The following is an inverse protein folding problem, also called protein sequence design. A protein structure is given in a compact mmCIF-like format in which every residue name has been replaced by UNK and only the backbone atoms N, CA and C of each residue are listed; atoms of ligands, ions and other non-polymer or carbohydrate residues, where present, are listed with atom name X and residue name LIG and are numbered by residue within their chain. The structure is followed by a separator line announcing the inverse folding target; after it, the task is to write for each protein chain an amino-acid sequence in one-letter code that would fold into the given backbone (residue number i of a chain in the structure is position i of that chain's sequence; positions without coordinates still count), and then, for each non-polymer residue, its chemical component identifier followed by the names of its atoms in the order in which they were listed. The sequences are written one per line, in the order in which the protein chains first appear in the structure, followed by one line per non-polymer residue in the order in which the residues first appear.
data_IF_538775882240
#
_entry.id   IF_538775882240
#
_cell.length_a   1.000
_cell.length_b   1.000
_cell.length_c   1.000
_cell.angle_alpha   90.00
_cell.angle_beta   90.00
_cell.angle_gamma   90.00
#
_symmetry.space_group_name_H-M   'P 1'
#
loop_
_entity.id
_entity.type
_entity.pdbx_description
1 polymer ?
#
# COMPACT_ATOMS: atom_id res chain seq x y z
N UNK A 1 -11.35 5.14 20.28
CA UNK A 1 -11.47 6.29 21.65
C UNK A 1 -10.17 6.77 22.06
N UNK A 2 -9.36 6.16 22.35
CA UNK A 2 -7.95 6.94 22.32
C UNK A 2 -7.81 8.28 21.43
N UNK A 3 -7.60 7.84 20.54
CA UNK A 3 -7.12 8.75 19.42
C UNK A 3 -8.62 10.48 20.09
N UNK A 4 -9.89 10.25 20.17
CA UNK A 4 -10.67 11.49 19.99
C UNK A 4 -10.29 12.07 21.34
N UNK A 5 -9.78 11.08 22.51
CA UNK A 5 -9.03 12.01 23.75
C UNK A 5 -7.98 13.17 23.02
N UNK A 6 -6.73 12.14 22.71
CA UNK A 6 -6.25 13.26 22.00
C UNK A 6 -6.33 14.50 21.57
N UNK A 7 -7.16 14.35 20.26
CA UNK A 7 -7.50 15.06 19.59
C UNK A 7 -8.18 16.15 20.20
N UNK A 8 -8.91 15.95 21.47
CA UNK A 8 -9.91 16.83 22.68
C UNK A 8 -8.95 17.26 23.27
N UNK A 9 -8.05 16.86 23.45
CA UNK A 9 -7.07 17.33 24.68
C UNK A 9 -6.25 18.41 23.48
N UNK A 10 -5.76 18.00 22.53
CA UNK A 10 -5.20 19.06 21.85
C UNK A 10 -5.42 20.35 21.75
N UNK A 11 -7.24 20.50 20.90
CA UNK A 11 -8.04 21.70 21.07
C UNK A 11 -8.05 22.09 22.46
N UNK A 12 -8.99 21.56 23.59
CA UNK A 12 -9.13 22.51 25.09
C UNK A 12 -7.21 22.98 25.39
N UNK A 13 -6.41 22.90 25.10
CA UNK A 13 -5.24 23.72 25.04
C UNK A 13 -4.58 24.39 23.97
N UNK A 14 -5.80 24.54 23.39
CA UNK A 14 -4.79 24.82 22.01
C UNK A 14 -4.00 24.85 20.73
N UNK A 15 -3.10 23.58 20.92
CA UNK A 15 -2.38 22.96 20.40
C UNK A 15 -3.02 23.33 18.50
N UNK A 16 -1.81 23.63 17.82
CA UNK A 16 -2.62 23.51 16.46
C UNK A 16 -2.92 22.40 15.90
N UNK A 17 -3.74 22.05 15.25
CA UNK A 17 -4.38 20.87 14.38
C UNK A 17 -4.31 20.74 13.06
N UNK A 18 -3.68 20.06 11.87
CA UNK A 18 -3.51 19.82 10.87
C UNK A 18 -3.82 18.68 10.11
N UNK A 19 -5.24 19.00 9.93
CA UNK A 19 -5.82 17.19 9.57
C UNK A 19 -4.72 17.44 8.06
N UNK A 20 -4.35 16.01 7.90
CA UNK A 20 -4.08 14.82 6.69
C UNK A 20 -5.15 14.05 6.54
N UNK A 21 -5.65 13.85 5.02
CA UNK A 21 -6.93 13.09 4.42
C UNK A 21 -5.67 12.24 3.85
N UNK A 22 -6.00 10.49 4.01
CA UNK A 22 -5.86 9.81 2.98
C UNK A 22 -6.89 9.32 2.24
N UNK A 23 -6.25 8.48 1.06
CA UNK A 23 -7.08 8.11 0.21
C UNK A 23 -8.45 7.31 1.10
N UNK A 24 -9.25 6.88 0.44
CA UNK A 24 -10.77 6.25 1.23
C UNK A 24 -11.40 7.57 2.14
N UNK A 25 -10.58 8.03 3.31
CA UNK A 25 -11.00 8.69 4.11
C UNK A 25 -12.18 9.51 4.10
N UNK A 26 -13.19 9.75 4.69
CA UNK A 26 -14.50 10.23 4.85
C UNK A 26 -14.33 10.99 6.28
N UNK A 27 -14.81 12.14 6.72
CA UNK A 27 -14.85 12.56 7.64
C UNK A 27 -16.32 12.14 8.11
N UNK A 28 -16.28 11.92 9.69
CA UNK A 28 -17.79 11.69 9.67
C UNK A 28 -18.62 12.83 9.55
N UNK A 29 -20.03 12.34 9.64
CA UNK A 29 -21.10 13.71 9.09
C UNK A 29 -21.85 14.00 10.30
N UNK A 30 -22.65 14.79 10.71
CA UNK A 30 -23.12 15.49 11.72
C UNK A 30 -24.10 14.37 12.75
N UNK A 31 -24.17 13.33 11.48
CA UNK A 31 -25.73 12.41 12.44
C UNK A 31 -24.53 11.41 13.13
N UNK A 32 -23.49 10.67 12.36
CA UNK A 32 -22.87 10.36 12.95
C UNK A 32 -21.60 10.59 13.78
N UNK A 33 -20.84 12.38 14.01
CA UNK A 33 -20.64 12.58 15.35
C UNK A 33 -21.90 13.01 16.80
N UNK A 34 -23.34 13.14 16.40
CA UNK A 34 -24.51 12.65 17.33
C UNK A 34 -24.49 11.26 18.07
N UNK A 35 -23.64 10.32 17.08
CA UNK A 35 -23.81 9.29 17.77
C UNK A 35 -22.65 8.57 18.24
N UNK A 36 -21.90 9.17 18.47
CA UNK A 36 -20.34 8.94 18.57
C UNK A 36 -19.77 8.04 20.28
N UNK A 37 -21.08 8.57 20.63
CA UNK A 37 -20.98 7.69 22.17
C UNK A 37 -21.56 6.30 21.78
N UNK A 38 -22.23 5.94 20.89
CA UNK A 38 -22.76 4.55 20.76
C UNK A 38 -21.68 3.55 20.40
N UNK A 39 -20.59 4.18 20.10
CA UNK A 39 -19.48 3.32 19.56
C UNK A 39 -18.74 3.16 20.09
N UNK A 40 -18.53 3.59 21.55
CA UNK A 40 -17.82 3.18 22.84
C UNK A 40 -18.76 2.78 23.80
N UNK A 41 -18.29 1.79 24.31
CA UNK A 41 -18.32 1.09 25.37
C UNK A 41 -18.29 1.63 26.96
N UNK A 42 -19.48 1.25 27.58
CA UNK A 42 -19.48 2.51 29.44
C UNK A 42 -18.05 2.53 29.48
N UNK A 43 -17.39 1.43 29.92
CA UNK A 43 -15.91 1.75 30.41
C UNK A 43 -15.13 2.67 29.73
N UNK A 44 -15.35 2.69 28.48
CA UNK A 44 -14.27 3.66 27.63
C UNK A 44 -15.14 5.18 27.84
N UNK A 45 -16.01 5.17 27.59
CA UNK A 45 -16.53 6.57 28.09
C UNK A 45 -16.59 6.92 29.61
N UNK A 46 -16.27 6.04 30.46
CA UNK A 46 -15.94 6.25 31.93
C UNK A 46 -14.55 6.61 31.77
N UNK A 47 -13.41 6.11 31.25
CA UNK A 47 -12.35 6.20 31.15
C UNK A 47 -12.00 7.81 30.36
N UNK A 48 -12.56 8.11 29.66
CA UNK A 48 -12.65 9.74 28.37
C UNK A 48 -12.73 10.72 29.97
N UNK A 49 -14.00 10.42 30.78
CA UNK A 49 -14.78 11.34 31.56
C UNK A 49 -13.48 11.27 32.78
N UNK A 50 -12.73 9.96 33.25
CA UNK A 50 -11.92 10.38 33.97
C UNK A 50 -10.54 11.27 34.22
N UNK A 51 -9.99 10.97 32.44
CA UNK A 51 -9.23 12.31 32.71
C UNK A 51 -9.84 13.76 31.66
N UNK A 52 -11.25 13.78 32.37
CA UNK A 52 -11.89 14.96 32.28
C UNK A 52 -12.06 15.69 30.59
N UNK A 53 -12.37 14.24 30.21
CA UNK A 53 -13.17 14.61 28.87
C UNK A 53 -14.20 14.00 28.42
N UNK A 54 -15.53 15.45 28.29
CA UNK A 54 -17.03 14.88 28.26
C UNK A 54 -16.91 14.58 26.95
N UNK A 55 -18.21 13.51 26.51
CA UNK A 55 -18.58 13.26 24.96
C UNK A 55 -18.60 14.72 24.64
N UNK A 56 -19.28 15.84 25.25
CA UNK A 56 -19.87 16.96 24.10
C UNK A 56 -18.68 17.78 23.82
N UNK A 57 -17.53 17.46 24.87
CA UNK A 57 -15.95 18.05 23.95
C UNK A 57 -15.60 17.24 22.90
N UNK A 58 -15.75 16.09 22.47
CA UNK A 58 -15.14 15.31 21.54
C UNK A 58 -15.94 15.93 20.86
N UNK A 59 -17.61 15.62 20.49
CA UNK A 59 -18.32 15.97 19.46
C UNK A 59 -17.80 17.22 18.96
N UNK A 60 -17.98 18.75 20.15
CA UNK A 60 -17.07 19.70 19.43
C UNK A 60 -15.84 20.04 18.98
N UNK A 61 -15.23 18.67 19.47
CA UNK A 61 -13.62 18.73 18.16
C UNK A 61 -13.77 18.42 17.07
N UNK A 62 -14.83 16.98 16.70
CA UNK A 62 -15.13 16.52 15.70
C UNK A 62 -15.80 17.87 14.63
N UNK A 63 -16.57 18.49 15.02
CA UNK A 63 -17.13 19.66 14.25
C UNK A 63 -15.86 20.22 14.20
N UNK A 64 -15.15 21.04 15.14
CA UNK A 64 -13.92 22.21 14.59
C UNK A 64 -13.22 21.58 13.74
N UNK A 65 -12.49 20.33 13.89
CA UNK A 65 -11.65 19.62 12.85
C UNK A 65 -12.20 19.50 11.58
N UNK A 66 -13.90 19.27 11.41
CA UNK A 66 -14.53 19.22 9.92
C UNK A 66 -13.99 20.52 9.56
N UNK A 67 -13.84 21.87 9.91
CA UNK A 67 -13.83 23.10 9.70
C UNK A 67 -12.40 23.81 9.31
N UNK A 68 -11.36 22.87 9.56
CA UNK A 68 -10.12 23.10 9.10
C UNK A 68 -9.89 22.81 7.62
N UNK A 69 -8.62 23.31 7.01
CA UNK A 69 -8.78 23.45 5.96
C UNK A 69 -6.86 22.18 6.34
N UNK A 70 -7.10 21.05 5.37
CA UNK A 70 -6.48 20.05 5.25
C UNK A 70 -5.74 19.53 4.37
N UNK A 71 -4.18 18.82 4.03
CA UNK A 71 -3.85 18.06 3.23
C UNK A 71 -4.40 16.70 2.87
N UNK A 72 -4.72 16.76 0.99
CA UNK A 72 -4.71 15.38 0.86
C UNK A 72 -3.73 14.34 0.40
N UNK A 73 -3.07 13.34 1.43
CA UNK A 73 -1.86 12.42 1.56
C UNK A 73 -2.36 11.26 0.64
N UNK A 74 -2.01 11.17 -0.72
CA UNK A 74 -2.30 10.20 -1.65
C UNK A 74 -1.61 9.06 -1.33
N UNK A 75 -2.22 7.84 -1.06
CA UNK A 75 -0.97 6.33 -0.41
C UNK A 75 -0.34 5.82 -2.30
N UNK A 76 -0.99 6.57 -3.38
CA UNK A 76 -0.81 5.97 -4.57
C UNK A 76 -0.02 6.98 -5.07
N UNK A 77 0.41 8.25 -4.34
CA UNK A 77 1.04 9.46 -5.49
C UNK A 77 2.48 8.75 -5.32
N UNK A 78 3.16 9.20 -6.09
CA UNK A 78 4.93 8.86 -5.85
C UNK A 78 5.36 9.91 -4.37
N UNK A 79 6.18 9.07 -3.97
CA UNK A 79 7.07 8.96 -2.72
C UNK A 79 8.04 10.78 -2.70
N UNK A 80 8.02 10.98 -3.76
CA UNK A 80 8.74 12.57 -4.08
C UNK A 80 7.35 13.36 -3.47
N UNK A 81 6.46 12.84 -4.20
CA UNK A 81 5.03 13.91 -3.52
C UNK A 81 4.67 13.78 -2.23
N UNK A 82 4.65 12.57 -1.86
CA UNK A 82 4.11 12.47 -0.29
C UNK A 82 5.29 12.97 0.58
N UNK A 83 7.16 12.77 0.35
CA UNK A 83 7.81 13.78 1.06
C UNK A 83 7.65 15.16 0.72
N UNK A 84 7.19 15.94 -0.28
CA UNK A 84 7.24 17.14 -0.57
C UNK A 84 5.75 17.72 0.50
N UNK A 85 4.74 16.94 0.45
CA UNK A 85 3.30 16.85 1.08
C UNK A 85 3.88 17.18 2.63
N UNK A 86 4.59 16.40 3.03
CA UNK A 86 5.10 16.29 4.44
C UNK A 86 6.15 17.16 4.66
N UNK A 87 6.87 17.54 3.86
CA UNK A 87 7.88 18.44 3.98
C UNK A 87 6.98 20.44 4.02
N UNK A 88 5.85 20.04 3.25
CA UNK A 88 4.73 21.13 3.23
C UNK A 88 4.00 21.37 4.40
N UNK A 89 3.53 20.45 5.20
CA UNK A 89 2.89 20.24 6.54
C UNK A 89 4.01 20.41 7.70
N UNK A 90 5.00 20.25 7.40
CA UNK A 90 6.33 20.50 8.82
C UNK A 90 6.21 21.87 8.18
N UNK A 91 6.58 22.69 7.18
CA UNK A 91 6.45 23.91 7.46
C UNK A 91 5.70 25.19 7.63
N UNK A 92 4.18 24.33 7.86
CA UNK A 92 3.18 25.73 7.66
C UNK A 92 3.11 25.00 9.54
N UNK A 93 3.97 24.31 10.40
CA UNK A 93 4.05 24.11 11.59
C UNK A 93 5.11 24.90 11.94
N UNK A 94 6.22 24.58 11.70
CA UNK A 94 7.58 25.36 11.79
C UNK A 94 7.94 26.36 11.00
N UNK A 95 7.61 27.60 11.54
CA UNK A 95 7.60 28.41 11.51
C UNK A 95 9.01 28.82 10.83
N UNK A 96 9.88 28.89 9.61
CA UNK A 96 11.02 29.27 9.35
C UNK A 96 11.68 27.85 8.99
N UNK A 97 11.40 26.65 9.03
CA UNK A 97 11.92 24.97 8.46
C UNK A 97 12.27 25.53 7.48
N UNK A 98 13.92 24.93 6.95
CA UNK A 98 14.15 25.12 5.79
C UNK A 98 13.67 24.07 4.90
N UNK A 99 12.69 24.10 3.84
CA UNK A 99 12.76 22.94 2.97
C UNK A 99 13.59 22.16 2.66
N UNK A 100 13.67 20.64 3.87
CA UNK A 100 14.64 19.89 2.59
C UNK A 100 14.33 19.98 1.28
N UNK A 101 15.19 19.20 0.72
CA UNK A 101 14.97 18.72 -1.04
C UNK A 101 15.00 17.52 -0.56
N UNK A 102 13.83 17.02 -1.52
CA UNK A 102 12.88 15.58 -2.12
C UNK A 102 14.14 15.08 -2.55
N UNK A 103 14.27 13.97 -1.98
CA UNK A 103 15.28 12.86 -2.33
C UNK A 103 14.71 12.72 -4.60
N UNK A 104 15.24 12.92 -5.26
CA UNK A 104 14.42 12.40 -6.42
C UNK A 104 14.45 11.25 -6.51
N UNK A 105 13.46 10.45 -7.26
CA UNK A 105 12.68 9.27 -7.23
C UNK A 105 13.61 8.67 -8.70
N UNK A 106 14.24 7.61 -8.38
CA UNK A 106 14.80 6.81 -9.67
C UNK A 106 14.26 6.86 -10.66
N UNK A 107 14.55 6.37 -11.99
CA UNK A 107 13.80 6.40 -12.88
C UNK A 107 13.54 4.41 -13.20
N UNK A 108 12.71 3.79 -13.14
CA UNK A 108 12.03 2.34 -13.35
C UNK A 108 13.37 2.07 -14.00
N UNK A 109 13.40 2.43 -15.25
CA UNK A 109 15.18 1.61 -16.23
C UNK A 109 16.28 2.19 -15.51
N UNK A 110 16.05 3.02 -14.43
CA UNK A 110 17.54 2.41 -13.87
C UNK A 110 17.20 1.82 -12.25
N UNK A 111 16.24 1.28 -12.17
CA UNK A 111 16.15 0.41 -10.63
C UNK A 111 16.38 -0.90 -10.64
N UNK A 112 17.50 -1.14 -9.95
CA UNK A 112 17.86 -2.61 -9.61
C UNK A 112 16.79 -3.25 -8.45
N UNK A 113 16.39 -2.99 -7.59
CA UNK A 113 15.63 -3.76 -7.33
C UNK A 113 14.05 -3.11 -7.66
N UNK A 114 13.38 -4.33 -7.43
CA UNK A 114 11.19 -3.54 -8.14
C UNK A 114 11.18 -4.44 -6.88
N UNK A 115 10.21 -3.64 -5.85
CA UNK A 115 9.40 -4.00 -5.18
C UNK A 115 7.92 -3.77 -5.52
N UNK A 116 7.56 -5.26 -5.00
CA UNK A 116 5.80 -5.36 -5.18
C UNK A 116 5.20 -5.85 -3.86
N UNK A 117 3.99 -5.57 -3.89
CA UNK A 117 3.36 -5.36 -2.62
C UNK A 117 1.81 -5.76 -3.12
N UNK A 118 0.36 -6.00 -2.07
CA UNK A 118 -0.95 -5.48 -2.35
C UNK A 118 -1.48 -4.41 -2.72
N UNK A 119 -1.38 -4.39 -4.02
CA UNK A 119 -2.35 -2.93 -4.54
C UNK A 119 -3.62 -2.44 -4.09
N UNK A 120 -4.34 -3.75 -3.42
CA UNK A 120 -5.51 -3.49 -2.46
C UNK A 120 -5.85 -2.46 -1.24
N UNK A 121 -4.44 -3.56 -0.47
CA UNK A 121 -4.15 -2.96 0.68
C UNK A 121 -3.28 -1.84 1.25
N UNK A 122 -4.00 -1.17 1.85
CA UNK A 122 -3.18 0.56 2.06
C UNK A 122 -2.10 0.47 3.22
N UNK A 123 -1.75 -0.83 3.79
CA UNK A 123 -1.05 -0.98 4.90
C UNK A 123 0.30 -1.23 4.17
N UNK A 124 0.18 -2.31 3.00
CA UNK A 124 0.76 -3.15 2.60
C UNK A 124 1.67 -1.97 1.49
N UNK A 125 1.37 -0.92 0.75
CA UNK A 125 1.39 -0.16 0.22
C UNK A 125 2.63 1.01 0.79
N UNK A 126 1.58 1.77 2.08
CA UNK A 126 2.56 2.40 2.65
C UNK A 126 4.22 1.43 3.66
N UNK A 127 3.43 0.18 3.74
CA UNK A 127 4.70 -0.62 4.31
C UNK A 127 5.94 -0.89 3.53
N UNK A 128 5.70 -0.88 2.17
CA UNK A 128 6.40 -1.23 0.91
C UNK A 128 7.22 0.28 0.54
N UNK A 129 6.67 1.38 0.68
CA UNK A 129 7.17 2.29 0.54
C UNK A 129 8.25 2.77 1.19
N UNK A 130 8.09 2.37 2.47
CA UNK A 130 8.93 2.78 3.49
C UNK A 130 10.30 1.88 3.52
N UNK A 131 9.68 0.62 3.19
CA UNK A 131 10.82 -0.27 2.79
C UNK A 131 11.55 0.08 2.05
N UNK A 132 10.79 0.35 0.28
CA UNK A 132 11.64 1.27 -0.42
C UNK A 132 12.77 2.22 -0.24
N UNK A 133 12.46 3.24 0.82
CA UNK A 133 13.22 4.70 1.40
C UNK A 133 14.74 3.72 1.82
N UNK A 134 14.26 2.57 3.04
CA UNK A 134 14.91 2.26 4.08
C UNK A 134 16.23 1.47 3.25
N UNK A 135 15.63 0.28 2.21
CA UNK A 135 16.42 -0.62 1.05
C UNK A 135 17.61 0.92 -0.14
N UNK A 136 17.08 1.72 -0.56
CA UNK A 136 17.48 2.72 -1.21
C UNK A 136 18.61 3.57 -0.46
N UNK A 137 18.06 3.85 0.85
CA UNK A 137 19.16 4.73 1.91
C UNK A 137 20.41 3.19 2.17
N UNK A 138 20.42 2.25 3.02
CA UNK A 138 21.07 1.31 2.96
C UNK A 138 22.14 0.74 2.04
N UNK A 139 21.87 0.60 0.73
CA UNK A 139 22.06 -0.26 -0.23
C UNK A 139 22.84 1.24 -1.38
N UNK A 140 21.87 2.26 -1.21
CA UNK A 140 22.75 3.64 -1.84
C UNK A 140 22.19 3.16 -3.36
N UNK A 141 21.03 1.77 -3.87
CA UNK A 141 20.85 1.86 -5.00
C UNK A 141 19.38 2.50 -5.83
N UNK A 142 19.64 2.44 -6.54
CA UNK A 142 17.83 2.91 -6.98
C UNK A 142 16.84 1.91 -6.88
N UNK A 143 16.33 2.07 -6.78
CA UNK A 143 14.87 1.22 -5.91
C UNK A 143 13.66 1.65 -6.69
N UNK A 144 12.78 0.63 -6.92
CA UNK A 144 11.24 1.23 -7.69
C UNK A 144 10.08 0.56 -6.99
N UNK A 145 9.13 0.85 -6.81
CA UNK A 145 7.89 0.47 -6.49
C UNK A 145 6.68 -0.19 -7.90
N UNK A 146 6.47 -1.41 -8.05
CA UNK A 146 5.69 -1.84 -8.93
C UNK A 146 4.50 -1.66 -9.01
N UNK A 147 3.88 -0.90 -9.73
CA UNK A 147 2.33 -0.76 -9.67
C UNK A 147 1.42 -0.83 -11.23
N UNK A 148 2.14 -1.24 -12.02
CA UNK A 148 1.66 -1.82 -13.29
C UNK A 148 2.50 -2.83 -13.87
N UNK A 149 1.90 -4.07 -14.63
CA UNK A 149 3.13 -4.64 -15.60
C UNK A 149 3.84 -3.83 -16.36
N UNK A 150 3.59 -2.48 -16.48
CA UNK A 150 4.76 -1.47 -17.53
C UNK A 150 5.60 -1.01 -16.93
N UNK A 151 5.67 -0.95 -15.84
CA UNK A 151 6.95 -0.93 -14.65
C UNK A 151 7.96 -1.74 -14.72
N UNK A 152 7.31 -3.09 -14.65
CA UNK A 152 8.73 -4.69 -14.78
C UNK A 152 8.81 -4.57 -15.92
N UNK A 153 7.97 -4.10 -17.24
CA UNK A 153 8.83 -4.38 -18.60
C UNK A 153 9.81 -2.93 -18.88
N UNK A 154 9.42 -2.26 -18.21
CA UNK A 154 10.50 -0.61 -18.06
C UNK A 154 11.31 -1.20 -17.65
N UNK A 155 11.36 -1.69 -16.29
CA UNK A 155 12.45 -1.72 -15.29
C UNK A 155 13.69 -3.10 -16.38
N UNK A 156 14.60 -2.69 -17.28
CA UNK A 156 15.35 -3.62 -18.05
C UNK A 156 16.47 -3.59 -17.17
N UNK A 157 16.90 -2.83 -15.74
CA UNK A 157 18.17 -2.64 -15.34
C UNK A 157 17.95 -3.63 -13.91
N UNK A 158 16.63 -4.42 -13.69
CA UNK A 158 16.24 -4.55 -12.74
C UNK A 158 16.91 -6.21 -12.13
N UNK A 159 17.67 -6.68 -11.44
CA UNK A 159 18.28 -7.99 -11.24
C UNK A 159 17.18 -9.19 -10.23
N UNK A 160 16.65 -8.07 -9.10
CA UNK A 160 16.00 -8.54 -8.03
C UNK A 160 14.56 -8.09 -7.83
N UNK A 161 13.60 -8.94 -7.01
CA UNK A 161 12.24 -7.96 -6.83
C UNK A 161 12.12 -8.83 -5.23
N UNK A 162 11.73 -7.38 -4.53
CA UNK A 162 11.88 -7.51 -3.08
C UNK A 162 10.18 -7.56 -2.91
N UNK A 163 9.55 -8.95 -2.26
CA UNK A 163 8.34 -9.17 -2.44
C UNK A 163 7.99 -9.08 -0.88
N UNK A 164 6.89 -8.01 -1.09
CA UNK A 164 6.06 -7.98 0.75
C UNK A 164 4.75 -8.68 0.78
N UNK A 165 4.86 -9.86 1.57
CA UNK A 165 4.09 -10.76 1.96
C UNK A 165 3.35 -10.08 2.57
N UNK A 166 1.79 -9.78 2.87
CA UNK A 166 1.30 -8.98 3.49
C UNK A 166 -0.66 -10.10 3.54
N UNK A 167 -1.01 -9.67 4.41
CA UNK A 167 -2.48 -10.51 4.05
C UNK A 167 -3.45 -10.45 3.10
N UNK A 168 -3.94 -11.45 2.44
CA UNK A 168 -4.96 -11.41 1.54
C UNK A 168 -3.65 -11.06 0.13
N UNK A 169 -2.41 -11.07 0.03
CA UNK A 169 -1.41 -10.65 -1.04
C UNK A 169 -2.09 -11.77 -2.67
N UNK A 170 -1.79 -13.12 -1.84
CA UNK A 170 -2.04 -13.93 -2.92
C UNK A 170 -3.13 -14.04 -3.67
N UNK A 171 -4.13 -13.25 -3.16
CA UNK A 171 -5.56 -13.74 -3.74
C UNK A 171 -6.02 -11.94 -4.71
N UNK A 172 -5.01 -11.00 -4.79
CA UNK A 172 -4.59 -10.11 -5.66
C UNK A 172 -4.82 -10.19 -6.82
N UNK A 173 -5.32 -10.45 -8.01
CA UNK A 173 -4.83 -10.43 -9.26
C UNK A 173 -3.62 -9.66 -10.06
N UNK A 174 -3.79 -8.67 -9.43
CA UNK A 174 -2.66 -7.65 -9.73
C UNK A 174 -0.69 -8.33 -9.32
N UNK A 175 -1.19 -8.53 -8.46
CA UNK A 175 0.05 -8.85 -7.57
C UNK A 175 0.44 -10.16 -8.38
N UNK A 176 -0.62 -11.33 -8.56
CA UNK A 176 -0.11 -12.28 -9.50
C UNK A 176 0.00 -12.48 -10.75
N UNK A 177 -0.37 -11.77 -11.72
CA UNK A 177 0.23 -10.97 -12.84
C UNK A 177 1.74 -10.14 -12.97
N UNK A 178 1.95 -9.74 -11.85
CA UNK A 178 3.03 -9.25 -11.30
C UNK A 178 4.29 -9.94 -10.84
N UNK A 179 3.92 -11.33 -10.18
CA UNK A 179 5.17 -12.62 -9.86
C UNK A 179 5.43 -12.97 -10.80
N UNK A 180 4.25 -13.25 -11.79
CA UNK A 180 4.32 -13.99 -13.33
C UNK A 180 5.59 -12.72 -14.01
N UNK A 181 5.35 -12.05 -13.94
CA UNK A 181 5.99 -11.17 -15.20
C UNK A 181 7.13 -11.46 -14.66
N UNK A 182 7.50 -10.96 -13.47
CA UNK A 182 9.07 -11.01 -12.88
C UNK A 182 9.85 -12.18 -12.98
N UNK A 183 9.31 -13.19 -12.54
CA UNK A 183 9.46 -14.78 -12.36
C UNK A 183 9.99 -14.90 -14.19
N UNK A 184 9.25 -14.48 -15.62
CA UNK A 184 9.36 -14.56 -16.74
C UNK A 184 10.82 -13.68 -17.25
N UNK A 185 10.79 -12.38 -16.22
CA UNK A 185 12.33 -12.10 -17.06
C UNK A 185 13.03 -12.54 -16.17
N UNK A 186 12.81 -13.52 -15.53
CA UNK A 186 14.58 -14.36 -14.79
C UNK A 186 14.73 -13.57 -13.33
N UNK A 187 13.89 -12.75 -12.80
CA UNK A 187 14.49 -11.67 -11.37
C UNK A 187 14.41 -12.37 -10.18
N UNK A 188 15.07 -12.47 -9.50
CA UNK A 188 15.63 -13.02 -8.23
C UNK A 188 14.77 -13.00 -6.93
N UNK A 189 13.98 -13.31 -6.81
CA UNK A 189 12.93 -13.41 -5.20
C UNK A 189 13.62 -12.89 -4.15
N UNK A 190 13.30 -11.83 -3.05
CA UNK A 190 13.57 -11.52 -1.94
C UNK A 190 12.55 -11.72 -1.46
N UNK A 191 11.49 -12.07 -0.46
CA UNK A 191 10.11 -12.41 0.20
C UNK A 191 10.51 -11.69 1.32
N UNK A 192 9.60 -10.88 2.20
CA UNK A 192 9.49 -10.21 3.48
C UNK A 192 7.94 -10.47 3.73
N UNK A 193 7.82 -10.88 5.09
CA UNK A 193 6.61 -10.87 6.11
C UNK A 193 6.20 -9.61 6.65
N UNK A 194 5.22 -9.30 6.44
CA UNK A 194 5.13 -7.79 7.59
C UNK A 194 4.42 -8.02 8.78
N UNK A 195 3.98 -10.01 9.10
CA UNK A 195 3.93 -10.78 10.44
C UNK A 195 2.48 -10.67 10.16
N UNK A 196 1.65 -10.25 9.52
CA UNK A 196 0.33 -10.59 8.87
C UNK A 196 0.05 -11.59 8.09
N UNK A 197 0.99 -11.61 6.81
CA UNK A 197 1.05 -12.88 5.76
C UNK A 197 0.68 -14.35 6.44
N UNK A 198 -0.30 -15.02 5.81
CA UNK A 198 -0.45 -16.21 6.00
C UNK A 198 -0.14 -17.37 5.15
N UNK A 199 0.81 -17.92 5.66
CA UNK A 199 0.86 -19.10 4.64
C UNK A 199 -0.33 -20.26 4.36
N UNK A 200 0.04 -20.28 2.94
CA UNK A 200 -1.38 -20.87 2.27
C UNK A 200 -1.44 -22.84 2.65
N UNK A 201 -2.41 -23.16 2.86
CA UNK A 201 -2.74 -24.68 3.24
C UNK A 201 -2.22 -25.13 1.50
N UNK A 202 -2.27 -26.72 1.65
CA UNK A 202 -1.10 -27.01 0.46
C UNK A 202 -2.47 -27.60 -0.94
N UNK A 203 -3.41 -27.17 -0.22
CA UNK A 203 -4.77 -27.69 -1.37
C UNK A 203 -4.77 -26.12 -2.17
N UNK A 204 -4.45 -25.03 -1.56
CA UNK A 204 -4.62 -23.48 -2.32
C UNK A 204 -3.46 -24.25 -3.40
N UNK A 205 -2.79 -24.69 -4.23
CA UNK A 205 -1.93 -24.24 -5.49
C UNK A 205 -2.94 -24.91 -6.03
N UNK A 206 -3.18 -26.60 -6.22
CA UNK A 206 -4.48 -27.46 -6.82
C UNK A 206 -5.66 -25.78 -7.18
N UNK A 207 -6.14 -25.46 -5.85
CA UNK A 207 -7.59 -24.51 -6.24
C UNK A 207 -6.84 -23.17 -7.58
N UNK A 208 -5.66 -22.73 -7.22
CA UNK A 208 -4.75 -22.16 -8.19
C UNK A 208 -4.49 -22.86 -9.83
N UNK A 209 -4.29 -24.02 -9.73
CA UNK A 209 -4.16 -24.67 -10.90
C UNK A 209 -5.21 -24.94 -11.88
N UNK A 210 -6.12 -24.86 -10.79
CA UNK A 210 -7.96 -25.34 -11.37
C UNK A 210 -8.69 -24.02 -11.56
N UNK A 211 -8.80 -23.40 -11.05
CA UNK A 211 -9.59 -22.06 -10.96
C UNK A 211 -8.59 -20.69 -11.49
N UNK A 212 -7.34 -20.77 -11.36
CA UNK A 212 -6.70 -19.60 -11.59
C UNK A 212 -6.82 -18.71 -10.23
N UNK A 213 -6.41 -17.45 -9.95
CA UNK A 213 -6.45 -16.20 -9.38
C UNK A 213 -7.75 -15.23 -9.42
N UNK A 214 -8.82 -14.96 -8.88
CA UNK A 214 -9.83 -13.95 -9.13
C UNK A 214 -9.87 -13.32 -10.41
N UNK A 215 -10.42 -13.91 -11.38
CA UNK A 215 -10.50 -14.35 -12.79
C UNK A 215 -9.58 -14.30 -13.95
N UNK A 216 -7.88 -14.69 -13.83
CA UNK A 216 -7.15 -15.17 -14.43
C UNK A 216 -7.14 -16.48 -15.21
N UNK A 217 -8.36 -17.23 -14.82
CA UNK A 217 -8.05 -18.21 -15.82
C UNK A 217 -7.59 -19.57 -15.44
N UNK A 218 -7.73 -20.82 -15.45
CA UNK A 218 -6.99 -21.78 -15.52
C UNK A 218 -6.27 -21.98 -16.35
N UNK A 219 -5.66 -20.98 -17.66
CA UNK A 219 -4.51 -21.22 -18.14
C UNK A 219 -3.69 -20.51 -17.56
N UNK A 220 -3.33 -19.20 -16.77
CA UNK A 220 -2.35 -18.59 -15.59
C UNK A 220 -2.25 -19.29 -14.75
N UNK A 221 -3.18 -20.24 -14.25
CA UNK A 221 -3.30 -20.57 -13.09
C UNK A 221 -2.39 -21.86 -12.95
N UNK A 222 -1.88 -22.84 -13.99
CA UNK A 222 -0.65 -23.78 -13.65
C UNK A 222 0.95 -22.94 -13.79
N UNK A 223 0.83 -22.05 -13.91
CA UNK A 223 2.14 -21.38 -14.59
C UNK A 223 2.34 -20.20 -12.33
N UNK A 224 1.34 -19.90 -12.44
CA UNK A 224 1.05 -19.12 -11.26
C UNK A 224 1.36 -19.58 -9.68
N UNK A 225 0.50 -20.96 -9.79
CA UNK A 225 0.44 -21.43 -8.81
C UNK A 225 2.50 -22.41 -8.28
N UNK A 226 3.22 -22.45 -9.48
CA UNK A 226 4.15 -22.79 -9.68
C UNK A 226 4.81 -21.49 -9.23
N UNK A 227 4.63 -20.31 -9.67
CA UNK A 227 5.57 -19.07 -9.58
C UNK A 227 5.41 -18.56 -7.72
N UNK A 228 3.85 -19.36 -7.59
CA UNK A 228 3.51 -19.06 -5.52
C UNK A 228 4.41 -20.32 -5.01
N UNK A 229 4.73 -21.52 -5.49
CA UNK A 229 4.91 -22.51 -4.91
C UNK A 229 6.67 -21.96 -4.73
N UNK A 230 7.59 -21.16 -6.05
CA UNK A 230 9.19 -21.14 -6.10
C UNK A 230 9.10 -19.69 -5.19
N UNK A 231 7.97 -19.02 -5.32
CA UNK A 231 8.34 -17.44 -4.34
C UNK A 231 8.19 -17.96 -2.68
N UNK A 232 7.43 -19.02 -2.22
CA UNK A 232 7.05 -19.28 -0.80
C UNK A 232 8.46 -20.41 -0.36
N UNK A 233 8.83 -20.90 -1.60
CA UNK A 233 10.06 -21.96 -0.83
C UNK A 233 11.35 -21.20 -0.71
N UNK A 234 11.07 -19.83 -0.77
CA UNK A 234 12.18 -19.20 -0.47
C UNK A 234 11.69 -18.52 1.19
N UNK A 235 12.67 -18.65 2.15
CA UNK A 235 12.88 -18.39 3.62
C UNK A 235 12.29 -16.50 3.47
N UNK A 236 10.92 -16.45 4.11
CA UNK A 236 10.83 -15.29 4.19
C UNK A 236 11.40 -14.43 5.37
N UNK A 237 12.09 -13.16 5.28
CA UNK A 237 12.49 -12.02 6.01
C UNK A 237 11.68 -11.32 6.96
N UNK A 238 11.56 -11.32 8.11
CA UNK A 238 10.41 -10.81 9.08
C UNK A 238 10.97 -9.55 8.84
N UNK A 239 9.63 -8.63 8.66
CA UNK A 239 9.69 -7.01 9.00
C UNK A 239 8.57 -6.82 9.82
N UNK A 240 8.55 -5.70 10.83
CA UNK A 240 7.78 -5.40 12.17
C UNK A 240 7.44 -3.73 11.56
N UNK A 241 6.32 -3.54 10.34
CA UNK A 241 6.23 -2.15 10.26
C UNK A 241 5.93 -1.05 11.22
N UNK A 242 5.15 -1.67 12.53
CA UNK A 242 5.45 -1.08 13.90
C UNK A 242 6.10 -1.16 14.88
N UNK A 243 7.46 -1.57 14.98
CA UNK A 243 8.42 -1.65 15.89
C UNK A 243 8.63 -0.39 15.50
N UNK A 244 10.22 -0.36 16.52
CA UNK A 244 10.80 0.81 16.85
C UNK A 244 11.67 1.02 15.39
N UNK A 245 12.64 2.20 15.25
CA UNK A 245 13.01 2.35 14.54
C UNK A 245 14.81 1.38 14.17
N UNK A 246 15.25 1.22 16.14
CA UNK A 246 16.01 0.56 15.90
C UNK A 246 15.81 -1.00 15.74
N UNK A 247 14.53 -1.54 15.53
CA UNK A 247 14.54 -3.06 15.27
C UNK A 247 13.89 -2.88 13.42
N UNK A 248 13.14 -1.64 13.30
CA UNK A 248 13.49 -1.71 11.48
C UNK A 248 14.77 -1.73 10.78
N UNK A 249 15.32 -0.46 11.21
CA UNK A 249 16.76 -0.62 10.99
C UNK A 249 17.52 -1.97 10.85
N UNK A 250 17.75 -3.00 11.63
CA UNK A 250 18.00 -4.48 11.99
C UNK A 250 17.29 -4.92 10.92
N UNK A 251 16.12 -5.11 10.82
CA UNK A 251 15.80 -5.78 9.62
C UNK A 251 16.09 -5.46 8.05
N UNK A 252 15.95 -4.31 8.06
CA UNK A 252 16.21 -3.66 6.44
C UNK A 252 17.33 -4.04 6.33
N UNK A 253 18.78 -3.93 7.44
CA UNK A 253 19.78 -4.48 6.77
C UNK A 253 20.33 -6.04 7.02
N UNK A 254 19.12 -6.53 7.32
CA UNK A 254 18.88 -8.13 6.91
C UNK A 254 18.72 -8.61 5.57
N UNK A 255 17.61 -7.66 5.13
CA UNK A 255 16.54 -7.78 4.35
C UNK A 255 18.19 -7.53 3.02
N UNK A 256 18.73 -6.23 3.16
CA UNK A 256 20.03 -5.94 2.55
C UNK A 256 20.58 -6.82 2.10
N UNK A 257 21.33 -7.38 3.10
CA UNK A 257 22.44 -8.91 2.88
C UNK A 257 21.70 -9.94 1.97
N UNK A 258 20.53 -10.46 2.07
CA UNK A 258 20.00 -11.13 0.65
C UNK A 258 20.37 -10.65 -0.62
N UNK A 259 20.53 -9.51 -1.20
CA UNK A 259 20.66 -8.77 -2.38
C UNK A 259 22.23 -9.34 -2.49
N UNK A 260 23.49 -9.81 -1.44
CA UNK A 260 24.43 -9.72 -1.84
C UNK A 260 25.69 -8.67 -1.72
N UNK A 261 27.26 -8.89 -2.16
CA UNK A 261 27.73 -7.41 -1.96
C UNK A 261 27.10 -6.37 -3.12
N UNK A 262 27.48 -5.66 -3.28
CA UNK A 262 27.14 -4.61 -3.80
C UNK A 262 27.97 -4.78 -5.54
N UNK A 263 28.92 -5.33 -5.89
CA UNK A 263 29.76 -5.91 -6.78
C UNK A 263 28.44 -6.83 -7.45
N UNK A 264 28.34 -7.87 -7.03
CA UNK A 264 27.45 -9.22 -7.36
C UNK A 264 26.08 -8.42 -8.27
N UNK A 265 25.72 -6.93 -7.40
CA UNK A 265 24.82 -6.74 -7.94
C UNK A 265 24.60 -5.79 -9.34
N UNK A 266 26.15 -5.37 -9.46
CA UNK A 266 26.48 -5.36 -11.00
C UNK A 266 27.08 -6.13 -12.01
N UNK A 267 27.80 -7.00 -11.65
CA UNK A 267 28.27 -8.02 -12.35
C UNK A 267 27.45 -9.18 -12.81
N UNK A 268 26.04 -9.71 -12.11
CA UNK A 268 25.51 -10.63 -12.61
C UNK A 268 24.70 -10.41 -13.88
N UNK A 269 24.34 -8.75 -13.97
CA UNK A 269 23.78 -8.44 -15.58
C UNK A 269 24.50 -8.53 -16.55
N UNK A 270 26.35 -8.02 -16.09
CA UNK A 270 27.15 -8.65 -17.62
C UNK A 270 27.29 -9.92 -18.09
N UNK A 271 26.87 -10.82 -17.29
CA UNK A 271 26.77 -12.08 -17.37
C UNK A 271 25.09 -13.04 -17.58
N UNK A 272 24.59 -12.26 -17.64
CA UNK A 272 22.96 -12.42 -18.18
C UNK A 272 23.25 -12.19 -19.60
N UNK A 273 23.67 -10.82 -19.80
CA UNK A 273 23.77 -10.33 -21.53
C UNK A 273 24.26 -11.17 -22.32
N UNK A 274 24.86 -12.48 -21.83
CA UNK A 274 25.90 -13.07 -22.90
C UNK A 274 25.39 -14.43 -23.08
N UNK A 275 24.47 -14.99 -22.28
CA UNK A 275 23.94 -15.83 -22.75
C UNK A 275 22.91 -16.72 -23.67
N UNK A 276 22.54 -15.39 -24.43
CA UNK A 276 21.57 -15.21 -25.34
C UNK A 276 22.15 -15.88 -26.81
N UNK A 277 22.33 -16.86 -26.78
CA UNK A 277 22.39 -17.86 -28.24
C UNK A 277 22.86 -19.15 -28.11
N UNK A 278 22.00 -20.02 -27.50
CA UNK A 278 21.66 -21.65 -27.87
C UNK A 278 20.37 -21.73 -27.60
N UNK A 279 19.20 -20.99 -28.81
CA UNK A 279 18.16 -21.60 -29.06
C UNK A 279 17.85 -22.98 -29.51
N UNK A 280 18.30 -24.33 -28.95
CA UNK A 280 17.42 -25.29 -29.26
C UNK A 280 17.22 -26.01 -28.01
N UNK A 281 16.36 -26.97 -27.76
CA UNK A 281 15.85 -27.62 -26.56
C UNK A 281 15.25 -27.08 -25.04
N UNK A 282 14.01 -26.27 -25.43
CA UNK A 282 12.93 -26.11 -24.15
C UNK A 282 11.86 -25.74 -25.00
N UNK A 283 10.80 -26.65 -24.80
CA UNK A 283 9.34 -26.08 -25.38
C UNK A 283 8.79 -25.68 -24.54
N UNK A 284 9.29 -23.94 -24.42
CA UNK A 284 8.48 -23.12 -23.70
C UNK A 284 7.40 -22.41 -24.82
N UNK A 285 6.73 -22.83 -25.23
CA UNK A 285 5.21 -22.70 -26.01
C UNK A 285 5.24 -21.44 -25.58
N UNK A 286 5.37 -20.26 -26.50
CA UNK A 286 5.34 -18.87 -26.97
C UNK A 286 4.25 -18.64 -26.11
N UNK A 287 3.90 -18.28 -24.55
CA UNK A 287 2.55 -17.47 -23.78
C UNK A 287 3.21 -16.04 -24.53
N UNK A 288 2.93 -15.45 -25.31
CA UNK A 288 2.25 -14.53 -25.68
C UNK A 288 0.67 -14.19 -25.55
N UNK A 289 0.73 -14.02 -24.44
CA UNK A 289 -0.32 -12.98 -24.18
C UNK A 289 -0.86 -11.92 -24.74
N UNK A 290 -1.58 -12.25 -25.51
CA UNK A 290 -2.34 -11.00 -26.41
C UNK A 290 -3.16 -10.54 -25.79
N UNK A 291 -2.59 -9.75 -24.80
CA UNK A 291 -3.10 -8.36 -23.97
C UNK A 291 -3.81 -7.18 -25.08
N UNK A 292 -4.31 -7.51 -26.01
CA UNK A 292 -4.79 -6.93 -27.15
C UNK A 292 -6.64 -7.25 -26.86
N UNK A 293 -7.39 -6.56 -25.82
CA UNK A 293 -8.74 -7.02 -25.45
C UNK A 293 -9.75 -5.96 -24.58
N UNK A 294 -8.43 -4.79 -23.78
CA UNK A 294 -9.11 -4.12 -23.21
C UNK A 294 -9.22 -2.41 -23.64
N UNK A 295 -9.64 -2.00 -24.67
CA UNK A 295 -9.89 -0.78 -25.50
C UNK A 295 -10.12 0.21 -23.86
N UNK A 296 -9.59 0.88 -24.10
CA UNK A 296 -9.81 2.26 -23.36
C UNK A 296 -11.11 2.94 -23.52
N UNK A 297 -12.74 2.88 -22.67
CA UNK A 297 -13.47 3.02 -22.40
C UNK A 297 -13.02 5.06 -22.15
N UNK A 298 -12.79 5.88 -23.11
CA UNK A 298 -12.68 7.33 -22.87
C UNK A 298 -14.21 7.96 -21.81
N UNK A 299 -13.78 7.28 -20.71
CA UNK A 299 -14.98 8.57 -19.41
C UNK A 299 -14.34 10.24 -19.55
N UNK A 300 -15.26 10.31 -20.66
CA UNK A 300 -15.60 12.12 -20.62
C UNK A 300 -15.93 12.79 -19.45
N UNK A 301 -15.13 13.69 -18.91
CA UNK A 301 -15.12 14.65 -18.03
C UNK A 301 -15.91 15.94 -17.90
N UNK A 302 -17.13 15.45 -18.00
CA UNK A 302 -18.14 16.30 -17.94
C UNK A 302 -17.99 16.94 -16.29
N UNK A 303 -17.82 18.28 -15.88
CA UNK A 303 -17.86 19.19 -14.97
C UNK A 303 -19.23 19.42 -14.23
N UNK A 304 -19.66 19.02 -12.69
CA UNK A 304 -20.26 19.42 -11.80
C UNK A 304 -20.99 20.46 -12.13
N UNK A 305 -22.31 20.97 -12.86
CA UNK A 305 -23.18 22.05 -12.63
C UNK A 305 -24.24 21.73 -11.44
N UNK A 306 -24.10 23.22 -10.80
CA UNK A 306 -25.15 22.95 -9.41
C UNK A 306 -26.36 22.85 -9.82
N UNK A 307 -26.86 22.24 -8.92
CA UNK A 307 -28.31 21.92 -9.13
C UNK A 307 -28.59 22.49 -7.41
N UNK A 308 -29.87 22.92 -7.78
CA UNK A 308 -30.87 23.93 -6.67
C UNK A 308 -31.62 22.78 -6.01
N UNK A 309 -32.55 22.88 -5.15
CA UNK A 309 -33.65 21.76 -4.52
C UNK A 309 -34.86 22.40 -5.09
N UNK A 310 -36.01 21.48 -5.72
CA UNK A 310 -37.75 21.42 -5.70
C UNK A 310 -37.80 20.59 -4.91
N UNK A 311 -38.60 20.82 -4.05
CA UNK A 311 -39.42 20.04 -3.27
C UNK A 311 -40.17 19.10 -4.00
N UNK A 312 -40.52 17.75 -3.41
CA UNK A 312 -41.90 16.88 -2.96
C UNK A 312 -41.70 16.03 -3.04
N UNK A 313 -42.34 15.15 -1.77
CA UNK A 313 -43.24 13.83 -1.81
C UNK A 313 -42.15 12.66 -1.29
N UNK A 314 -42.82 12.61 0.02
CA UNK A 314 -43.25 11.16 1.17
C UNK A 314 -42.98 9.73 0.21
N UNK A 315 -42.42 9.10 0.87
CA UNK A 315 -42.98 7.62 1.26
C UNK A 315 -42.60 7.01 2.09
N UNK A 316 -42.48 6.40 3.25
CA UNK A 316 -41.95 5.53 4.08
C UNK A 316 -41.43 4.21 4.01
N UNK A 317 -40.49 3.55 4.20
CA UNK A 317 -40.14 2.47 4.14
C UNK A 317 -39.30 1.98 5.26
N UNK A 318 -39.35 1.49 5.82
CA UNK A 318 -38.43 0.63 7.24
C UNK A 318 -37.63 0.07 6.57
N UNK A 319 -36.27 0.34 6.69
CA UNK A 319 -35.48 -1.06 6.35
C UNK A 319 -34.28 -0.90 7.48
N UNK A 320 -34.11 -1.88 8.04
CA UNK A 320 -32.90 -2.05 9.07
C UNK A 320 -32.02 -2.34 8.40
N UNK A 321 -30.59 -1.23 8.21
CA UNK A 321 -29.79 -1.14 7.90
C UNK A 321 -29.13 -2.07 9.37
N UNK A 322 -28.58 -3.31 9.05
CA UNK A 322 -27.41 -3.50 10.14
C UNK A 322 -25.77 -3.25 9.81
N UNK A 323 -25.34 -2.28 10.65
CA UNK A 323 -24.16 -1.81 10.80
C UNK A 323 -23.05 -2.90 10.89
N UNK A 324 -22.42 -3.25 10.10
CA UNK A 324 -21.18 -4.17 10.52
C UNK A 324 -20.11 -3.32 11.02
N UNK A 325 -19.90 -3.80 12.22
CA UNK A 325 -18.48 -3.11 12.98
C UNK A 325 -17.21 -3.35 12.63
N UNK A 326 -17.20 -3.24 11.59
CA UNK A 326 -15.61 -3.73 11.10
C UNK A 326 -14.78 -2.92 10.80
N UNK A 327 -14.75 -1.34 10.62
CA UNK A 327 -14.46 -0.42 9.93
C UNK A 327 -13.77 1.16 10.97
N UNK A 328 -13.38 0.55 12.29
CA UNK A 328 -12.66 1.69 13.28
C UNK A 328 -11.58 1.16 13.88
N UNK A 329 -10.53 0.23 13.07
CA UNK A 329 -9.16 -0.13 14.03
C UNK A 329 -8.23 0.82 13.08
N UNK A 330 -7.86 1.50 13.20
CA UNK A 330 -6.81 1.99 13.28
C UNK A 330 -6.11 3.31 14.11
#
# INVERSE_FOLDING_TARGET
MWCAGEMTSARKYSIPIIPLYCDGFAFPDEDCINKIESVWTEEQQYTLTSHGIAIEDIKATYRHISTLEGYALSRHSSLEEQERLVLDVAAAVLRGARRAEVAAQGSVSSARILLCSSEREPEAISTVLILQQMVQQQLRIATFRVRSLKDIAAASSASFALVLLSQGVLEDPDFALQIGQMRAQGLSFVPVNDGTFQFPPPDFYMQVEEGGVAGLGPNAGRSLAKAYQALLGILALPLTPHASSGILERQVTQICQRFGSLEDLVERRTQSSNRTTTADEVGITDISMSLTGFDDVDGDARTPTAITPDQDGSAEQDSEYSIHDDLWYT
#
